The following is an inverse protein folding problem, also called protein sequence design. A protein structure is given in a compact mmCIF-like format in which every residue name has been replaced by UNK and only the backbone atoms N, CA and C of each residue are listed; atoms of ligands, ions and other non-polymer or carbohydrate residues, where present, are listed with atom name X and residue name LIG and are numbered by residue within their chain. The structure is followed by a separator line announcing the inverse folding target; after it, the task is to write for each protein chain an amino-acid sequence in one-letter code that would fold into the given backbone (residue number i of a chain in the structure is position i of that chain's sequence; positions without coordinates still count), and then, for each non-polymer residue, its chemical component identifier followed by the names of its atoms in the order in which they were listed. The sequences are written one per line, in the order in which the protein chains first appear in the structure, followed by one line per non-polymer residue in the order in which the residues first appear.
data_IF_287082634889
#
_entry.id   IF_287082634889
#
_cell.length_a   1.000
_cell.length_b   1.000
_cell.length_c   1.000
_cell.angle_alpha   90.00
_cell.angle_beta   90.00
_cell.angle_gamma   90.00
#
_symmetry.space_group_name_H-M   'P 1'
#
loop_
_entity.id
_entity.type
_entity.pdbx_description
1 polymer ?
#
# COMPACT_ATOMS: atom_id res chain seq x y z
N UNK A 1 -4.17 37.27 -11.24
CA UNK A 1 -3.81 36.20 -10.44
C UNK A 1 -3.17 36.89 -9.43
N UNK A 2 -3.79 36.04 -8.25
CA UNK A 2 -2.72 36.33 -6.82
C UNK A 2 -1.86 35.78 -6.83
N UNK A 3 -0.55 35.81 -6.64
CA UNK A 3 0.90 34.52 -6.18
C UNK A 3 0.24 33.04 -5.65
N UNK A 4 -1.10 33.74 -4.60
CA UNK A 4 -1.14 32.50 -3.98
C UNK A 4 -2.50 31.46 -4.58
N UNK A 5 -2.78 31.94 -6.18
CA UNK A 5 -3.90 31.49 -6.79
C UNK A 5 -2.49 30.27 -7.98
N UNK A 6 -1.82 30.93 -8.06
CA UNK A 6 -0.59 30.78 -8.95
C UNK A 6 0.17 29.32 -8.53
N UNK A 7 0.35 29.53 -6.90
CA UNK A 7 1.13 28.70 -6.17
C UNK A 7 0.41 27.54 -5.90
N UNK A 8 -1.22 27.68 -5.75
CA UNK A 8 -2.05 27.06 -5.36
C UNK A 8 -2.17 25.76 -6.59
N UNK A 9 -2.81 26.80 -7.99
CA UNK A 9 -2.63 25.99 -9.32
C UNK A 9 -1.62 25.17 -9.89
N UNK A 10 0.17 25.34 -9.29
CA UNK A 10 0.60 24.89 -9.72
C UNK A 10 0.97 23.40 -8.45
N UNK A 11 0.79 23.66 -7.25
CA UNK A 11 0.90 22.99 -6.14
C UNK A 11 0.11 21.73 -6.48
N UNK A 12 -0.92 21.88 -6.78
CA UNK A 12 -2.38 21.01 -6.67
C UNK A 12 -1.76 19.88 -8.30
N UNK A 13 -1.12 20.50 -9.21
CA UNK A 13 -0.57 19.58 -10.19
C UNK A 13 1.05 18.83 -10.20
N UNK A 14 1.71 19.60 -8.91
CA UNK A 14 2.75 18.46 -8.81
C UNK A 14 2.90 18.28 -7.60
N UNK A 15 2.94 16.40 -7.50
CA UNK A 15 3.35 16.11 -6.36
C UNK A 15 4.85 16.14 -6.13
N UNK A 16 5.34 17.13 -5.48
CA UNK A 16 7.13 17.28 -5.40
C UNK A 16 7.37 16.56 -4.39
N UNK A 17 6.59 16.07 -3.21
CA UNK A 17 6.95 15.16 -2.44
C UNK A 17 6.51 13.82 -2.68
N UNK A 18 5.90 13.70 -3.19
CA UNK A 18 6.16 12.07 -4.53
C UNK A 18 7.19 12.02 -5.41
N UNK A 19 8.06 13.11 -6.33
CA UNK A 19 8.59 12.81 -6.56
C UNK A 19 10.28 12.86 -5.69
N UNK A 20 10.14 13.43 -4.71
CA UNK A 20 11.29 13.51 -3.69
C UNK A 20 11.71 12.53 -2.97
N UNK A 21 10.13 11.90 -2.65
CA UNK A 21 10.95 10.11 -1.92
C UNK A 21 10.87 9.41 -3.61
N UNK A 22 10.42 9.36 -4.73
CA UNK A 22 10.81 8.55 -5.54
C UNK A 22 12.11 8.48 -6.24
N UNK A 23 13.17 9.62 -5.75
CA UNK A 23 14.06 9.88 -6.08
C UNK A 23 15.02 9.36 -5.47
N UNK A 24 14.97 9.70 -3.79
CA UNK A 24 15.24 8.82 -2.64
C UNK A 24 15.08 7.22 -2.67
N UNK A 25 14.39 6.48 -2.78
CA UNK A 25 13.78 5.58 -3.70
C UNK A 25 14.74 4.97 -4.65
N UNK A 26 15.03 5.49 -5.42
CA UNK A 26 15.58 5.18 -6.69
C UNK A 26 17.27 5.46 -6.62
N UNK A 27 17.87 6.19 -5.62
CA UNK A 27 19.32 6.22 -5.65
C UNK A 27 19.67 5.85 -4.16
N UNK A 28 19.06 5.63 -3.32
CA UNK A 28 19.68 5.43 -1.98
C UNK A 28 18.50 4.47 -1.12
N UNK A 29 17.50 3.73 -0.76
CA UNK A 29 16.22 3.25 -0.74
C UNK A 29 15.89 1.89 -1.60
N UNK A 30 17.02 1.32 -2.55
CA UNK A 30 16.48 0.80 -3.62
C UNK A 30 15.77 -0.37 -3.29
N UNK A 31 15.83 -0.98 -1.78
CA UNK A 31 15.34 -2.18 -1.51
C UNK A 31 13.82 -1.92 -1.27
N UNK A 32 13.37 -0.71 -1.07
CA UNK A 32 12.11 -0.38 -0.43
C UNK A 32 11.42 -0.66 -2.31
N UNK A 33 11.72 -0.89 -3.59
CA UNK A 33 11.64 -0.87 -4.46
C UNK A 33 10.84 -2.47 -5.21
N UNK A 34 11.55 -3.28 -4.28
CA UNK A 34 11.97 -4.73 -4.72
C UNK A 34 10.92 -5.43 -3.38
N UNK A 35 9.91 -6.56 -4.69
CA UNK A 35 8.98 -7.20 -4.25
C UNK A 35 9.50 -7.89 -2.87
N UNK A 36 10.00 -7.90 -1.57
CA UNK A 36 10.49 -8.86 -0.44
C UNK A 36 9.66 -10.32 -0.86
N UNK A 37 8.11 -10.32 -0.99
CA UNK A 37 7.23 -11.18 -0.98
C UNK A 37 6.45 -11.24 -2.43
N UNK A 38 6.05 -12.62 -3.21
CA UNK A 38 5.72 -12.27 -4.31
C UNK A 38 4.64 -13.73 -4.09
N UNK A 39 3.44 -13.34 -3.72
CA UNK A 39 2.54 -14.35 -3.88
C UNK A 39 0.64 -14.40 -4.82
N UNK A 40 0.22 -15.14 -4.92
CA UNK A 40 -0.43 -15.56 -5.92
C UNK A 40 -2.00 -14.60 -5.09
N UNK A 41 -2.22 -14.50 -3.86
CA UNK A 41 -3.32 -14.14 -3.81
C UNK A 41 -3.23 -14.06 -1.84
N UNK A 42 -3.65 -12.96 -1.07
CA UNK A 42 -3.29 -12.79 0.18
C UNK A 42 -3.17 -14.39 1.42
N UNK A 43 -3.84 -14.77 0.74
CA UNK A 43 -4.81 -16.50 1.50
C UNK A 43 -3.35 -16.76 1.75
N UNK A 44 -2.21 -17.04 0.78
CA UNK A 44 -0.91 -17.60 0.92
C UNK A 44 0.06 -16.26 1.95
N UNK A 45 -0.51 -15.72 2.20
CA UNK A 45 0.61 -14.79 3.55
C UNK A 45 0.57 -15.83 4.89
N UNK A 46 1.87 -15.62 4.92
CA UNK A 46 1.59 -16.17 6.40
C UNK A 46 1.58 -15.30 7.56
N UNK A 47 0.66 -15.09 8.46
CA UNK A 47 0.44 -13.77 9.33
C UNK A 47 1.24 -14.16 10.36
N UNK A 48 1.50 -15.22 10.96
CA UNK A 48 1.80 -15.63 11.82
C UNK A 48 3.80 -15.43 12.02
N UNK A 49 4.02 -15.75 10.65
CA UNK A 49 5.26 -15.26 10.63
C UNK A 49 5.58 -14.00 10.43
N UNK A 50 4.85 -13.08 9.52
CA UNK A 50 4.98 -11.51 9.29
C UNK A 50 4.58 -10.92 10.64
N UNK A 51 3.89 -11.17 11.93
CA UNK A 51 3.92 -11.10 13.03
C UNK A 51 5.16 -11.39 14.08
N UNK A 52 5.62 -12.61 14.00
CA UNK A 52 6.82 -12.61 14.58
C UNK A 52 8.03 -12.11 13.68
N UNK A 53 8.03 -11.30 12.40
CA UNK A 53 9.32 -10.87 12.36
C UNK A 53 9.20 -9.21 12.61
N UNK A 54 8.21 -8.75 13.42
CA UNK A 54 7.96 -7.79 13.87
C UNK A 54 7.67 -6.82 13.29
N UNK A 55 6.61 -6.95 12.04
CA UNK A 55 5.49 -6.30 11.79
C UNK A 55 4.21 -6.33 12.38
N UNK A 56 4.08 -4.71 12.38
CA UNK A 56 3.01 -4.43 13.40
C UNK A 56 1.41 -4.07 12.34
N UNK A 57 1.20 -4.08 11.30
CA UNK A 57 0.30 -3.96 10.51
C UNK A 57 0.80 -4.33 8.36
N UNK A 58 -0.53 -4.84 8.06
CA UNK A 58 -0.17 -4.86 6.33
C UNK A 58 -1.20 -4.08 6.16
N UNK A 59 -0.87 -2.96 4.41
CA UNK A 59 -1.63 -1.90 4.28
C UNK A 59 -1.54 -2.58 2.79
N UNK A 60 -3.30 -2.98 2.46
CA UNK A 60 -3.61 -3.43 1.35
C UNK A 60 -4.77 -2.45 0.47
N UNK A 61 -4.18 -2.40 -1.04
CA UNK A 61 -5.06 -1.53 -1.75
C UNK A 61 -6.41 -2.05 -2.15
N UNK A 62 -7.47 -0.94 -1.85
CA UNK A 62 -9.12 -1.78 -1.56
C UNK A 62 -9.24 -2.09 -2.84
N UNK A 63 -9.37 -1.64 -3.72
CA UNK A 63 -9.99 -1.68 -4.79
C UNK A 63 -8.65 -2.75 -6.08
N UNK A 64 -9.28 -3.93 -5.96
CA UNK A 64 -8.46 -4.88 -6.41
C UNK A 64 -7.08 -5.42 -5.69
N UNK A 65 -7.36 -5.76 -4.87
CA UNK A 65 -6.54 -6.39 -3.33
C UNK A 65 -7.66 -7.12 -2.84
N UNK A 66 -8.59 -6.92 -2.03
CA UNK A 66 -9.73 -6.96 -0.90
C UNK A 66 -10.90 -6.92 -1.30
N UNK A 67 -11.00 -6.38 -1.97
CA UNK A 67 -12.86 -6.38 -3.17
C UNK A 67 -12.61 -6.35 -4.21
N UNK A 68 -13.53 -7.09 -5.17
CA UNK A 68 -13.87 -7.09 -6.44
C UNK A 68 -14.15 -5.66 -6.75
N UNK A 69 -14.21 -5.10 -8.05
CA UNK A 69 -14.23 -3.51 -8.94
C UNK A 69 -14.98 -3.15 -8.01
N UNK A 70 -15.09 -1.79 -7.64
CA UNK A 70 -16.11 -0.88 -7.64
C UNK A 70 -17.14 -1.59 -6.52
N UNK A 71 -16.51 -2.37 -5.52
CA UNK A 71 -17.34 -3.26 -3.94
C UNK A 71 -17.18 -2.34 -2.95
N UNK A 72 -18.18 -2.23 -2.33
CA UNK A 72 -17.70 -2.01 -0.65
C UNK A 72 -17.63 -2.74 0.12
N UNK A 73 -17.60 -4.03 -0.66
CA UNK A 73 -18.11 -5.43 0.44
C UNK A 73 -16.35 -5.93 0.35
N UNK A 74 -15.66 -6.92 1.27
CA UNK A 74 -14.82 -7.86 1.13
C UNK A 74 -15.27 -8.87 0.13
N UNK A 75 -14.05 -9.27 -0.52
CA UNK A 75 -13.88 -10.51 -1.37
C UNK A 75 -14.06 -11.77 -0.45
N UNK A 76 -16.02 -12.39 -0.52
CA UNK A 76 -16.00 -13.63 0.59
C UNK A 76 -14.50 -14.61 0.82
N UNK A 77 -14.36 -14.88 -0.45
CA UNK A 77 -13.24 -15.92 -0.20
C UNK A 77 -11.79 -15.98 0.69
N UNK A 78 -11.67 -14.09 1.12
CA UNK A 78 -10.47 -13.44 2.04
C UNK A 78 -10.93 -13.62 3.10
N UNK A 79 -11.84 -13.55 3.73
CA UNK A 79 -12.41 -13.59 5.43
C UNK A 79 -11.80 -14.41 5.92
N UNK A 80 -11.24 -15.75 5.74
CA UNK A 80 -10.77 -16.95 6.66
C UNK A 80 -9.47 -16.50 6.78
N UNK A 81 -8.83 -15.41 5.64
CA UNK A 81 -7.37 -14.76 5.82
C UNK A 81 -7.28 -13.51 6.60
N UNK A 82 -8.54 -13.03 6.58
CA UNK A 82 -8.63 -11.59 6.99
C UNK A 82 -8.74 -12.19 8.58
N UNK A 83 -9.53 -12.90 8.82
CA UNK A 83 -9.37 -13.34 10.35
C UNK A 83 -8.30 -13.67 10.71
N UNK A 84 -8.15 -14.96 10.07
CA UNK A 84 -6.96 -15.36 10.87
C UNK A 84 -5.10 -14.23 10.44
N UNK A 85 -5.47 -13.05 9.83
CA UNK A 85 -4.39 -11.96 10.42
C UNK A 85 -4.80 -11.16 11.04
N UNK A 86 -5.83 -10.80 11.63
CA UNK A 86 -6.49 -10.21 13.34
C UNK A 86 -6.39 -10.78 14.27
N UNK A 87 -6.51 -12.51 14.32
CA UNK A 87 -5.55 -13.28 15.34
C UNK A 87 -4.74 -13.67 16.18
N UNK A 88 -3.57 -13.08 15.17
CA UNK A 88 -2.21 -12.75 15.01
C UNK A 88 -1.51 -12.00 16.39
#
# INVERSE_FOLDING_TARGET
MRWTDFRAAVGQRINVEGIVFSARVFFNDRHLSLPHVAVRDIRCIDWYELHRRGFKGVVFDKDNTITVPHSLTLWPPLRPSIDKCKDV
#
